data_IF_077715693827
#
_entry.id   IF_077715693827
#
_cell.length_a   1.000
_cell.length_b   1.000
_cell.length_c   1.000
_cell.angle_alpha   90.00
_cell.angle_beta   90.00
_cell.angle_gamma   90.00
#
_symmetry.space_group_name_H-M   'P 1'
#
loop_
_entity.id
_entity.type
_entity.pdbx_description
1 polymer ?
#
# COMPACT_ATOMS: atom_id res chain seq x y z
N UNK A 1 -3.72 10.35 25.28
CA UNK A 1 -4.95 10.08 24.91
C UNK A 1 -5.17 10.13 23.36
N UNK A 2 -5.26 8.85 22.52
CA UNK A 2 -5.69 8.91 20.98
C UNK A 2 -6.62 9.63 20.54
N UNK A 3 -6.83 10.32 19.64
CA UNK A 3 -7.72 10.57 19.24
C UNK A 3 -8.50 10.43 18.41
N UNK A 4 -9.84 10.52 18.05
CA UNK A 4 -10.55 9.56 16.92
C UNK A 4 -10.69 10.28 15.92
N UNK A 5 -10.63 9.27 15.15
CA UNK A 5 -10.54 10.09 13.48
C UNK A 5 -10.50 9.23 12.21
N UNK A 6 -10.15 9.58 11.24
CA UNK A 6 -9.95 8.41 10.20
C UNK A 6 -8.54 8.48 9.91
N UNK A 7 -8.63 7.14 9.58
CA UNK A 7 -6.93 6.29 9.25
C UNK A 7 -6.55 6.31 7.89
N UNK A 8 -5.55 6.53 7.16
CA UNK A 8 -5.59 5.60 5.87
C UNK A 8 -3.40 4.95 6.22
N UNK A 9 -3.04 3.58 6.28
CA UNK A 9 -2.34 3.13 6.60
C UNK A 9 -2.05 1.99 5.88
N UNK A 10 -0.69 1.47 5.90
CA UNK A 10 -0.12 0.69 4.49
C UNK A 10 0.97 -0.07 5.45
N UNK A 11 0.80 -1.40 5.68
CA UNK A 11 1.66 -2.33 6.47
C UNK A 11 1.43 -3.80 5.85
N UNK A 12 1.43 -4.75 6.76
CA UNK A 12 0.73 -6.01 6.63
C UNK A 12 0.10 -6.58 8.34
N UNK A 13 -0.78 -7.63 7.28
CA UNK A 13 -1.92 -8.12 8.79
C UNK A 13 -1.14 -9.29 9.14
N UNK A 14 -1.66 -9.24 10.50
CA UNK A 14 -0.96 -10.09 11.19
C UNK A 14 -2.48 -10.64 12.13
N UNK A 15 -2.08 -11.27 12.96
CA UNK A 15 -3.39 -12.14 13.91
C UNK A 15 -2.15 -12.27 15.70
N UNK A 16 -3.42 -12.04 16.27
CA UNK A 16 -3.29 -12.31 17.51
C UNK A 16 -4.25 -13.52 18.45
N UNK A 17 -4.08 -14.08 19.46
CA UNK A 17 -5.34 -14.28 20.17
C UNK A 17 -5.96 -13.52 21.42
N UNK A 18 -5.44 -12.85 22.11
CA UNK A 18 -6.13 -12.01 22.88
C UNK A 18 -4.94 -13.10 24.47
N UNK A 19 -5.02 -13.85 24.49
CA UNK A 19 -5.25 -14.63 25.56
C UNK A 19 -4.77 -16.48 25.21
N UNK A 20 -3.92 -16.63 26.27
CA UNK A 20 -3.60 -18.60 26.09
C UNK A 20 -5.08 -19.02 26.15
N UNK A 21 -5.86 -19.25 26.55
CA UNK A 21 -7.41 -19.74 26.55
C UNK A 21 -7.58 -20.24 24.90
N UNK A 22 -7.75 -18.99 24.51
CA UNK A 22 -8.02 -18.37 23.11
C UNK A 22 -6.88 -19.26 21.96
N UNK A 23 -5.90 -19.18 22.15
CA UNK A 23 -5.27 -20.02 21.83
C UNK A 23 -5.27 -21.37 21.52
N UNK A 24 -5.50 -22.14 22.82
CA UNK A 24 -5.61 -23.59 23.36
C UNK A 24 -7.06 -23.62 22.32
N UNK A 25 -7.85 -23.03 22.58
CA UNK A 25 -9.16 -23.83 22.67
C UNK A 25 -9.09 -23.80 20.81
N UNK A 26 -8.43 -22.64 19.65
CA UNK A 26 -7.91 -22.76 18.54
C UNK A 26 -7.49 -23.79 18.25
N UNK A 27 -6.09 -24.21 18.98
CA UNK A 27 -5.52 -25.39 18.70
C UNK A 27 -6.27 -26.87 19.09
N UNK A 28 -7.54 -26.90 20.01
CA UNK A 28 -8.26 -27.84 20.26
C UNK A 28 -9.53 -28.07 18.94
N UNK A 29 -9.83 -27.02 18.26
CA UNK A 29 -10.51 -27.03 16.91
C UNK A 29 -9.55 -27.41 15.64
N UNK A 30 -8.23 -26.76 15.24
CA UNK A 30 -7.29 -27.71 14.77
C UNK A 30 -7.26 -29.23 14.69
N UNK A 31 -7.07 -29.68 15.92
CA UNK A 31 -7.48 -31.35 16.25
C UNK A 31 -8.66 -32.02 15.84
N UNK A 32 -9.60 -31.42 16.28
CA UNK A 32 -11.00 -31.65 15.88
C UNK A 32 -11.49 -31.78 14.34
N UNK A 33 -10.62 -30.44 13.75
CA UNK A 33 -10.04 -30.66 12.19
C UNK A 33 -9.84 -31.75 11.84
N UNK A 34 -9.14 -32.15 12.57
CA UNK A 34 -7.68 -33.25 12.29
C UNK A 34 -6.42 -32.60 11.20
N UNK A 35 -6.38 -31.29 11.60
CA UNK A 35 -5.31 -30.28 10.92
C UNK A 35 -4.36 -30.37 11.96
N UNK A 36 -3.14 -31.57 12.12
CA UNK A 36 -2.32 -31.30 13.02
C UNK A 36 -1.67 -30.26 12.74
N UNK A 37 -1.14 -29.29 13.82
CA UNK A 37 -0.64 -28.19 13.28
C UNK A 37 -0.30 -26.76 14.37
N UNK A 38 0.22 -26.51 14.22
CA UNK A 38 1.07 -24.88 14.94
C UNK A 38 -0.34 -24.01 14.61
N UNK A 39 -1.62 -23.03 15.93
CA UNK A 39 -2.52 -21.86 15.60
C UNK A 39 -1.44 -20.97 15.45
N UNK A 40 -0.48 -20.70 15.48
CA UNK A 40 0.28 -19.36 15.30
C UNK A 40 1.05 -19.48 13.85
N UNK A 41 0.93 -20.55 12.79
CA UNK A 41 1.03 -20.46 11.66
C UNK A 41 -0.08 -20.30 10.57
N UNK A 42 0.50 -18.80 9.86
CA UNK A 42 -0.91 -18.27 9.33
C UNK A 42 -1.49 -19.33 8.28
N UNK A 43 -0.32 -20.16 7.63
CA UNK A 43 -0.94 -20.59 6.64
C UNK A 43 -1.89 -21.87 7.27
N UNK A 44 -1.73 -22.69 8.34
CA UNK A 44 -2.14 -23.60 9.09
C UNK A 44 -3.47 -23.02 9.48
N UNK A 45 -3.26 -21.84 10.32
CA UNK A 45 -4.57 -21.41 10.55
C UNK A 45 -5.37 -21.03 9.68
N UNK A 46 -5.36 -20.58 8.31
CA UNK A 46 -6.23 -19.99 7.23
C UNK A 46 -6.78 -21.20 6.52
N UNK A 47 -5.94 -22.62 6.85
CA UNK A 47 -6.88 -23.83 6.58
C UNK A 47 -7.72 -23.81 7.58
N UNK A 48 -7.72 -23.73 8.60
CA UNK A 48 -8.84 -23.85 9.69
C UNK A 48 -9.94 -23.05 9.13
N UNK A 49 -9.60 -21.73 9.27
CA UNK A 49 -10.87 -20.65 9.19
C UNK A 49 -11.83 -21.28 7.59
N UNK A 50 -10.68 -21.65 6.75
CA UNK A 50 -11.49 -22.11 5.36
C UNK A 50 -12.32 -23.40 5.57
N UNK A 51 -12.08 -24.07 7.01
CA UNK A 51 -13.24 -25.32 7.12
C UNK A 51 -14.08 -24.69 8.06
N UNK A 52 -13.54 -23.63 9.44
CA UNK A 52 -14.33 -23.11 10.19
C UNK A 52 -14.47 -21.92 10.11
N UNK A 53 -15.26 -20.99 9.02
CA UNK A 53 -15.50 -19.54 8.79
C UNK A 53 -15.96 -19.42 9.84
N UNK A 54 -16.36 -19.52 10.74
CA UNK A 54 -17.30 -19.04 12.05
C UNK A 54 -15.97 -18.57 13.31
N UNK A 55 -14.63 -19.22 12.97
CA UNK A 55 -13.95 -19.47 14.08
C UNK A 55 -12.78 -17.58 13.47
N UNK A 56 -13.20 -17.37 12.76
CA UNK A 56 -12.56 -15.63 12.04
C UNK A 56 -12.65 -14.63 12.93
N UNK A 57 -14.04 -14.18 13.41
CA UNK A 57 -14.41 -13.54 14.60
C UNK A 57 -13.50 -13.97 16.18
N UNK A 58 -13.07 -14.92 16.08
CA UNK A 58 -12.29 -15.23 17.56
C UNK A 58 -10.81 -14.94 17.50
N UNK A 59 -10.55 -14.21 16.49
CA UNK A 59 -9.38 -13.73 16.75
C UNK A 59 -9.15 -12.32 16.20
N UNK A 60 -7.47 -11.55 17.28
CA UNK A 60 -7.72 -10.42 16.77
C UNK A 60 -6.87 -10.25 15.56
N UNK A 61 -7.19 -9.70 14.54
CA UNK A 61 -6.71 -8.88 13.17
C UNK A 61 -5.90 -7.65 13.70
N UNK A 62 -4.54 -8.21 13.02
CA UNK A 62 -3.37 -6.72 13.48
C UNK A 62 -2.87 -6.12 12.38
N UNK A 63 -2.92 -5.27 12.02
CA UNK A 63 -2.16 -4.06 11.51
C UNK A 63 -0.75 -4.00 11.93
N UNK A 64 0.50 -4.35 10.89
CA UNK A 64 1.71 -3.96 11.32
C UNK A 64 2.13 -2.89 10.31
N UNK A 65 3.16 -2.33 10.78
CA UNK A 65 3.67 -1.52 10.16
C UNK A 65 5.38 -1.51 10.54
N UNK A 66 6.39 -1.80 9.91
CA UNK A 66 7.78 -2.49 9.79
C UNK A 66 7.80 -3.49 10.97
N UNK A 67 6.91 -4.70 10.60
CA UNK A 67 6.62 -5.37 12.36
C UNK A 67 5.92 -4.66 13.54
N UNK A 68 6.24 -3.92 13.83
CA UNK A 68 5.60 -3.25 14.85
C UNK A 68 3.61 -3.30 14.62
N UNK A 69 2.99 -4.00 15.84
CA UNK A 69 2.02 -4.08 15.37
C UNK A 69 1.33 -2.47 16.31
N UNK A 70 0.57 -1.57 15.58
CA UNK A 70 -0.02 -0.88 15.63
C UNK A 70 -1.08 0.01 16.03
N UNK A 71 -2.36 -1.40 15.01
CA UNK A 71 -3.75 -1.54 15.08
C UNK A 71 -4.56 -2.84 15.39
N UNK A 72 -4.91 -2.83 15.96
CA UNK A 72 -6.23 -3.47 16.00
C UNK A 72 -7.11 -3.61 15.24
N UNK A 73 -7.52 -4.27 14.01
CA UNK A 73 -8.42 -4.26 13.37
C UNK A 73 -9.68 -4.73 13.36
N UNK A 74 -10.93 -4.29 13.05
CA UNK A 74 -12.34 -4.80 13.25
C UNK A 74 -13.11 -3.88 12.22
N UNK A 75 -13.81 -4.74 11.94
CA UNK A 75 -15.07 -5.21 10.59
C UNK A 75 -16.20 -3.91 11.21
N UNK A 76 -16.26 -2.76 10.08
CA UNK A 76 -17.20 -1.50 10.72
C UNK A 76 -18.87 -2.10 10.92
N UNK A 77 -19.25 -1.70 12.04
CA UNK A 77 -20.10 -2.11 12.18
C UNK A 77 -21.95 -1.32 11.77
N UNK A 78 -22.27 -1.72 10.50
CA UNK A 78 -23.49 -0.94 10.13
C UNK A 78 -24.26 0.07 10.76
N UNK A 79 -24.54 1.30 10.85
CA UNK A 79 -25.12 1.90 12.01
C UNK A 79 -26.53 1.89 11.41
N UNK A 80 -27.85 1.39 11.30
CA UNK A 80 -29.49 1.76 11.30
C UNK A 80 -29.44 2.68 12.41
N UNK A 81 -29.99 3.92 12.22
CA UNK A 81 -29.75 5.29 13.29
C UNK A 81 -29.41 5.15 14.43
N UNK A 82 -29.47 4.96 15.70
CA UNK A 82 -29.13 5.13 16.99
C UNK A 82 -28.40 3.32 17.00
N UNK A 83 -28.82 2.41 16.13
CA UNK A 83 -28.21 1.03 16.55
C UNK A 83 -27.28 0.18 15.38
N UNK A 84 -26.26 -0.01 16.10
CA UNK A 84 -25.11 -0.93 15.57
C UNK A 84 -25.73 -2.31 15.09
N UNK A 85 -26.52 -2.25 13.67
CA UNK A 85 -26.22 -3.82 13.08
C UNK A 85 -25.35 -4.16 12.37
N UNK A 86 -24.68 -5.62 12.87
CA UNK A 86 -23.95 -6.77 11.76
C UNK A 86 -24.74 -7.04 10.53
N UNK A 87 -24.03 -6.02 9.47
CA UNK A 87 -24.48 -6.62 7.84
C UNK A 87 -23.55 -8.25 7.96
N UNK A 88 -24.66 -9.30 8.28
CA UNK A 88 -23.55 -10.48 8.65
C UNK A 88 -22.87 -10.39 7.18
N UNK A 89 -23.13 -9.93 6.18
CA UNK A 89 -22.23 -10.00 4.54
C UNK A 89 -20.79 -9.10 4.38
N UNK A 90 -21.08 -7.89 5.13
CA UNK A 90 -20.32 -6.95 5.30
C UNK A 90 -19.08 -7.49 6.26
N UNK A 91 -19.63 -7.62 7.57
CA UNK A 91 -18.78 -8.46 8.21
C UNK A 91 -17.53 -10.02 8.34
N UNK A 92 -18.05 -10.31 7.28
CA UNK A 92 -17.72 -11.61 6.53
C UNK A 92 -16.55 -11.53 5.57
N UNK A 93 -17.00 -10.23 4.53
CA UNK A 93 -15.87 -10.19 3.56
C UNK A 93 -14.99 -9.54 4.27
N UNK A 94 -15.05 -8.47 5.05
CA UNK A 94 -13.45 -7.96 5.81
C UNK A 94 -12.44 -9.06 6.47
N UNK A 95 -13.17 -9.64 7.33
CA UNK A 95 -12.66 -11.05 7.80
C UNK A 95 -12.19 -11.89 7.05
N UNK A 96 -12.37 -12.07 5.81
CA UNK A 96 -12.09 -12.80 4.83
C UNK A 96 -11.06 -12.21 3.99
N UNK A 97 -10.88 -11.12 3.64
CA UNK A 97 -10.29 -10.48 3.58
C UNK A 97 -8.82 -10.17 3.81
N UNK A 98 -9.05 -9.80 5.37
CA UNK A 98 -7.97 -10.36 6.42
C UNK A 98 -7.20 -11.35 6.14
N UNK A 99 -7.82 -12.42 6.51
CA UNK A 99 -7.31 -14.05 6.30
C UNK A 99 -6.72 -14.35 4.77
N UNK A 100 -7.48 -14.00 3.71
CA UNK A 100 -6.23 -14.05 2.32
C UNK A 100 -5.15 -12.91 2.66
N UNK A 101 -5.47 -11.84 3.05
CA UNK A 101 -3.93 -10.96 2.88
C UNK A 101 -2.45 -11.97 3.70
N UNK A 102 -3.10 -12.38 4.81
CA UNK A 102 -2.29 -13.80 5.87
C UNK A 102 -1.64 -14.57 5.09
N UNK A 103 -2.61 -15.05 4.60
CA UNK A 103 -2.30 -16.56 3.76
C UNK A 103 -1.67 -15.58 2.45
N UNK A 104 -1.29 -14.54 1.42
CA UNK A 104 -0.86 -13.89 0.57
C UNK A 104 0.41 -13.78 0.45
N UNK A 105 0.65 -13.71 2.31
CA UNK A 105 2.07 -12.96 2.68
C UNK A 105 2.27 -14.21 3.14
N UNK A 106 2.39 -15.14 3.40
CA UNK A 106 3.31 -16.91 3.83
C UNK A 106 3.11 -16.73 2.40
N UNK A 107 2.77 -16.68 1.13
CA UNK A 107 3.18 -17.72 0.03
C UNK A 107 4.49 -16.85 -0.42
N UNK A 108 5.49 -17.84 -0.98
CA UNK A 108 6.46 -17.09 -1.76
C UNK A 108 6.41 -16.57 -2.66
N UNK A 109 7.65 -15.60 -2.74
CA UNK A 109 7.67 -14.03 -3.14
C UNK A 109 7.56 -14.57 -4.71
N UNK A 110 8.20 -15.35 -5.05
CA UNK A 110 7.86 -15.76 -6.20
C UNK A 110 6.15 -16.31 -7.31
N UNK A 111 5.17 -16.31 -6.57
CA UNK A 111 4.10 -16.50 -6.58
C UNK A 111 3.26 -14.97 -7.10
N UNK A 112 2.39 -15.20 -7.70
CA UNK A 112 1.20 -14.18 -8.24
C UNK A 112 0.20 -13.77 -6.76
N UNK A 113 0.44 -15.12 -6.02
CA UNK A 113 -0.61 -15.06 -4.97
C UNK A 113 0.30 -14.01 -3.54
N UNK A 114 1.01 -13.28 -3.93
CA UNK A 114 2.32 -13.41 -3.14
C UNK A 114 1.35 -11.80 -3.12
N UNK A 115 1.04 -11.83 -1.66
CA UNK A 115 1.11 -10.86 -0.82
C UNK A 115 1.78 -9.75 -0.10
N UNK A 116 2.11 -8.66 -0.30
CA UNK A 116 3.63 -7.86 -0.33
C UNK A 116 3.31 -7.11 0.97
N UNK A 117 2.34 -6.29 0.49
CA UNK A 117 1.34 -5.10 1.59
C UNK A 117 -0.17 -5.39 1.71
N UNK A 118 -0.53 -4.78 2.54
CA UNK A 118 -1.92 -3.86 2.83
C UNK A 118 -2.20 -2.93 2.93
N UNK A 119 -3.01 -2.09 2.34
CA UNK A 119 -3.67 -0.80 2.68
C UNK A 119 -4.58 -0.38 2.89
N UNK A 120 -5.02 0.11 3.71
CA UNK A 120 -6.51 0.01 4.38
C UNK A 120 -6.88 1.40 4.62
N UNK A 121 -8.14 1.67 5.03
CA UNK A 121 -8.99 2.97 4.94
C UNK A 121 -9.96 2.68 6.75
N UNK A 122 -9.63 3.25 7.22
CA UNK A 122 -10.57 3.37 8.48
C UNK A 122 -10.46 4.34 9.48
N UNK A 123 -11.27 4.49 10.63
CA UNK A 123 -12.02 4.84 11.67
C UNK A 123 -11.06 4.44 13.43
N UNK A 124 -10.65 5.03 13.67
CA UNK A 124 -9.54 4.68 15.14
C UNK A 124 -10.42 5.38 15.87
N UNK A 125 -11.14 4.28 16.71
CA UNK A 125 -12.01 4.19 17.69
C UNK A 125 -11.10 5.02 19.40
N UNK A 126 -12.39 4.87 20.44
CA UNK A 126 -11.76 5.17 21.67
C UNK A 126 -11.62 3.32 22.05
N UNK A 127 -11.60 2.64 21.21
CA UNK A 127 -11.62 1.15 22.29
C UNK A 127 -10.11 0.67 21.95
N UNK A 128 -9.69 -0.25 22.73
CA UNK A 128 -8.55 -0.88 22.56
C UNK A 128 -8.78 -2.31 22.82
N UNK A 129 -7.81 -3.52 21.78
CA UNK A 129 -7.53 -4.55 22.17
C UNK A 129 -6.39 -4.90 22.66
N UNK A 130 -6.14 -5.83 23.75
CA UNK A 130 -4.98 -6.26 24.09
C UNK A 130 -4.70 -7.57 24.05
N UNK A 131 -2.98 -7.54 23.24
CA UNK A 131 -2.48 -8.94 22.58
C UNK A 131 -2.20 -9.94 23.73
N UNK A 132 -1.88 -10.86 23.07
CA UNK A 132 -1.24 -11.90 24.41
C UNK A 132 0.32 -11.84 25.24
N UNK A 133 0.60 -11.19 24.22
CA UNK A 133 1.79 -10.57 25.33
C UNK A 133 1.11 -9.37 25.97
N UNK A 134 0.31 -8.91 26.09
CA UNK A 134 -0.05 -7.82 27.12
C UNK A 134 -0.09 -6.35 26.37
N UNK A 135 0.42 -6.29 25.19
CA UNK A 135 0.61 -5.04 24.23
C UNK A 135 -1.39 -4.64 24.18
N UNK A 136 -1.19 -3.19 24.60
CA UNK A 136 -2.57 -2.74 23.87
C UNK A 136 -2.63 -2.12 22.86
N UNK A 137 -3.33 -2.33 21.97
CA UNK A 137 -3.74 -1.47 20.71
C UNK A 137 -4.86 -0.61 20.74
N UNK A 138 -4.78 0.47 19.75
CA UNK A 138 -5.81 0.92 19.77
C UNK A 138 -6.31 -0.40 18.34
N UNK A 139 -7.88 0.12 18.54
CA UNK A 139 -9.00 0.00 17.63
C UNK A 139 -9.40 0.50 16.32
N UNK A 140 -9.71 0.21 15.02
CA UNK A 140 -9.77 0.81 13.59
C UNK A 140 -10.65 -0.81 13.49
N UNK A 141 -11.97 1.11 13.20
CA UNK A 141 -12.89 0.03 12.13
C UNK A 141 -12.74 0.32 10.64
N UNK A 142 -13.14 -0.95 9.74
CA UNK A 142 -12.40 -0.90 8.33
C UNK A 142 -13.88 -1.93 7.55
N UNK A 143 -14.03 -0.86 6.58
CA UNK A 143 -15.11 -1.64 5.62
C UNK A 143 -14.08 -2.51 4.58
N UNK A 144 -14.82 -3.43 4.12
CA UNK A 144 -14.12 -4.44 2.88
C UNK A 144 -13.51 -3.51 1.87
N UNK A 145 -14.74 -2.48 1.33
CA UNK A 145 -13.73 -2.39 0.36
C UNK A 145 -12.85 -0.92 0.32
N UNK A 146 -12.47 -1.20 1.41
CA UNK A 146 -11.71 0.22 2.13
C UNK A 146 -9.61 -1.17 2.05
N UNK A 147 -10.19 -1.93 2.00
CA UNK A 147 -8.87 -2.98 2.79
C UNK A 147 -8.34 -3.19 0.85
N UNK A 148 -7.05 -3.48 0.50
CA UNK A 148 -6.67 -3.55 -0.64
C UNK A 148 -5.37 -4.34 -1.03
N UNK A 149 -5.22 -5.13 -1.41
CA UNK A 149 -3.59 -6.34 -1.21
C UNK A 149 -3.22 -6.21 -2.60
N UNK A 150 -1.70 -5.90 -2.32
CA UNK A 150 -0.85 -6.04 -3.07
C UNK A 150 -0.05 -6.98 -3.25
N UNK A 151 -0.63 -7.70 -4.55
CA UNK A 151 -0.39 -8.90 -5.40
C UNK A 151 1.44 -8.14 -5.96
N UNK A 152 2.24 -8.50 -5.04
CA UNK A 152 3.58 -7.79 -5.80
C UNK A 152 3.78 -8.21 -7.45
N UNK A 153 3.87 -9.30 -7.44
CA UNK A 153 4.19 -9.54 -8.81
C UNK A 153 3.12 -8.93 -10.07
N UNK A 154 2.06 -9.30 -9.62
CA UNK A 154 1.13 -8.88 -10.77
C UNK A 154 1.20 -7.90 -10.80
N UNK A 155 1.42 -6.36 -9.51
CA UNK A 155 1.36 -5.33 -10.21
C UNK A 155 2.59 -4.80 -10.38
N UNK A 156 3.64 -5.31 -10.74
CA UNK A 156 5.09 -5.27 -11.51
C UNK A 156 4.70 -5.80 -13.01
N UNK A 157 3.94 -7.00 -13.01
CA UNK A 157 3.59 -7.23 -14.58
C UNK A 157 2.94 -6.31 -15.16
N UNK A 158 2.03 -5.55 -14.57
CA UNK A 158 1.25 -4.92 -15.09
C UNK A 158 2.00 -3.65 -15.35
N UNK A 159 2.60 -2.81 -14.50
CA UNK A 159 2.93 -1.96 -14.78
C UNK A 159 4.32 -2.22 -16.13
N UNK A 160 4.89 -3.08 -15.64
CA UNK A 160 5.71 -3.11 -16.73
C UNK A 160 5.43 -3.42 -18.20
N UNK A 161 4.06 -4.25 -17.97
CA UNK A 161 3.46 -4.66 -19.47
C UNK A 161 2.73 -2.82 -19.76
N UNK A 162 2.17 -2.00 -19.08
CA UNK A 162 2.01 -1.01 -19.15
C UNK A 162 2.93 -0.06 -20.07
N UNK A 163 4.44 0.02 -19.22
CA UNK A 163 5.43 0.47 -19.72
C UNK A 163 5.90 0.05 -21.22
N UNK A 164 6.32 -1.06 -21.64
CA UNK A 164 6.50 -1.44 -22.70
C UNK A 164 5.72 -1.27 -24.18
N UNK A 165 4.00 -1.11 -23.40
CA UNK A 165 3.37 -0.03 -24.37
C UNK A 165 3.10 1.12 -24.85
N UNK A 166 4.56 1.57 -24.65
CA UNK A 166 4.18 3.34 -24.67
C UNK A 166 5.42 3.47 -26.04
N UNK A 167 4.70 4.70 -26.38
CA UNK A 167 4.92 4.21 -28.36
C UNK A 167 6.49 5.05 -28.44
N UNK A 168 6.88 5.55 -26.76
CA UNK A 168 8.58 6.51 -27.54
C UNK A 168 9.37 4.58 -27.23
N UNK A 169 8.82 4.02 -26.97
CA UNK A 169 9.91 2.21 -26.85
C UNK A 169 9.16 2.08 -28.45
N UNK A 170 8.42 1.85 -29.34
CA UNK A 170 8.08 1.28 -30.54
C UNK A 170 9.22 0.94 -31.75
N UNK A 171 10.59 1.86 -30.95
CA UNK A 171 11.85 1.55 -32.33
C UNK A 171 13.06 1.14 -31.34
N UNK A 172 12.38 0.41 -30.28
CA UNK A 172 13.19 -0.29 -29.23
C UNK A 172 12.98 -1.67 -28.76
N UNK A 173 13.53 -2.90 -29.74
CA UNK A 173 13.09 -4.28 -29.32
C UNK A 173 14.52 -4.86 -28.56
N UNK A 174 14.31 -5.61 -27.51
CA UNK A 174 15.30 -6.53 -27.06
C UNK A 174 14.75 -7.14 -25.53
N UNK A 175 15.49 -8.39 -25.05
CA UNK A 175 15.20 -8.74 -23.68
C UNK A 175 15.79 -7.63 -22.69
N UNK A 176 16.66 -7.21 -23.17
CA UNK A 176 17.28 -5.64 -22.26
C UNK A 176 16.07 -4.66 -21.66
N UNK A 177 14.83 -4.52 -22.44
CA UNK A 177 14.29 -3.56 -22.45
C UNK A 177 13.59 -3.98 -21.47
N UNK A 178 13.11 -5.08 -21.43
CA UNK A 178 11.87 -5.62 -20.23
C UNK A 178 12.56 -5.96 -18.91
N UNK A 179 13.85 -6.40 -18.79
CA UNK A 179 14.61 -6.43 -17.35
C UNK A 179 14.81 -5.18 -17.06
N UNK A 180 15.08 -4.35 -17.62
CA UNK A 180 15.37 -2.72 -17.25
C UNK A 180 13.97 -2.09 -16.64
N UNK A 181 12.68 -2.82 -17.96
CA UNK A 181 11.94 -2.18 -16.82
C UNK A 181 10.76 -2.58 -15.74
N UNK A 182 11.73 -3.87 -15.75
CA UNK A 182 11.08 -4.62 -14.35
C UNK A 182 11.92 -4.22 -13.49
N UNK A 183 13.37 -4.04 -13.15
CA UNK A 183 14.57 -3.48 -12.36
C UNK A 183 13.73 -1.60 -11.74
N UNK A 184 13.46 -0.97 -12.85
CA UNK A 184 13.09 -0.06 -12.61
C UNK A 184 12.06 0.19 -11.70
N UNK A 185 10.86 -0.83 -12.24
CA UNK A 185 9.74 -0.98 -11.76
C UNK A 185 9.75 -1.15 -10.18
N UNK A 186 10.42 -2.15 -10.21
CA UNK A 186 10.63 -2.60 -8.43
C UNK A 186 11.63 -1.75 -7.43
N UNK A 187 12.48 -1.53 -8.55
CA UNK A 187 12.97 0.20 -7.63
C UNK A 187 12.09 1.20 -6.97
N UNK A 188 11.79 1.43 -7.66
CA UNK A 188 10.46 2.28 -7.67
C UNK A 188 8.86 2.36 -7.00
N UNK A 189 8.38 0.86 -6.52
CA UNK A 189 7.71 0.23 -6.06
C UNK A 189 8.46 0.14 -4.56
N UNK A 190 9.65 -0.60 -4.53
CA UNK A 190 10.93 -0.96 -3.37
C UNK A 190 10.53 0.83 -2.30
N UNK A 191 11.25 1.40 -3.48
CA UNK A 191 11.20 3.18 -2.71
C UNK A 191 10.08 3.48 -2.10
N UNK A 192 8.84 3.65 -3.15
CA UNK A 192 7.79 4.09 -2.27
C UNK A 192 7.29 3.37 -1.48
N UNK A 193 7.24 2.03 -0.86
CA UNK A 193 7.45 1.17 0.21
C UNK A 193 8.03 1.80 1.26
N UNK A 194 9.36 2.61 1.27
CA UNK A 194 10.30 3.02 2.11
C UNK A 194 10.01 4.43 2.49
N UNK A 195 9.45 5.54 1.69
CA UNK A 195 8.68 6.41 2.33
C UNK A 195 7.36 6.32 2.64
N UNK A 196 6.45 5.27 2.48
CA UNK A 196 5.07 5.48 3.32
C UNK A 196 5.41 4.68 4.91
N UNK A 197 6.18 4.16 5.18
CA UNK A 197 6.40 3.47 6.64
C UNK A 197 6.04 4.91 7.73
N UNK A 198 4.76 4.93 7.75
CA UNK A 198 4.45 5.88 9.06
C UNK A 198 2.83 5.09 9.73
N UNK A 199 2.67 5.46 10.86
CA UNK A 199 0.81 5.70 11.60
C UNK A 199 -0.26 5.84 10.50
N UNK A 200 0.07 6.19 9.91
CA UNK A 200 -1.50 6.80 8.96
C UNK A 200 -2.50 7.35 9.15
N UNK A 201 -1.99 8.14 10.70
CA UNK A 201 -2.81 8.93 11.69
C UNK A 201 -3.15 10.45 11.29
N UNK A 202 -1.53 11.00 10.83
CA UNK A 202 -2.35 12.51 10.74
C UNK A 202 -2.22 12.37 9.03
N UNK A 203 -3.22 14.12 9.07
CA UNK A 203 -3.21 14.14 7.64
C UNK A 203 -2.18 14.22 6.57
N UNK A 204 -0.80 14.23 6.48
CA UNK A 204 -0.12 14.09 6.12
C UNK A 204 0.51 12.61 5.49
N UNK A 205 0.66 11.73 6.98
CA UNK A 205 0.28 10.40 6.76
C UNK A 205 -0.36 10.18 5.72
N UNK A 206 -1.68 10.51 5.72
CA UNK A 206 -2.58 9.37 5.44
C UNK A 206 -2.77 9.92 3.35
N UNK A 207 -2.13 11.62 3.20
CA UNK A 207 -2.13 11.45 1.95
C UNK A 207 -0.75 11.35 1.66
N UNK A 208 -0.09 11.20 2.08
CA UNK A 208 1.02 10.14 1.43
C UNK A 208 1.32 8.58 1.06
N UNK A 209 0.33 7.85 2.11
CA UNK A 209 -0.04 6.50 2.34
C UNK A 209 -0.91 6.27 0.75
N UNK A 210 -2.09 7.27 1.25
CA UNK A 210 -2.89 7.10 -0.10
C UNK A 210 -2.41 7.58 -1.36
N UNK A 211 -1.50 8.25 -1.80
CA UNK A 211 -0.97 8.56 -3.34
C UNK A 211 0.12 7.48 -3.40
N UNK A 212 0.59 7.00 -2.58
CA UNK A 212 1.78 5.97 -2.78
C UNK A 212 0.90 4.50 -3.04
N UNK A 213 -0.10 4.68 -2.69
CA UNK A 213 -1.13 3.23 -2.74
C UNK A 213 -1.54 3.22 -4.27
N UNK A 214 -2.02 4.44 -4.61
CA UNK A 214 -2.14 4.84 -6.00
C UNK A 214 -1.55 4.78 -6.68
N UNK A 215 0.09 5.23 -6.55
CA UNK A 215 1.38 5.00 -7.44
C UNK A 215 1.99 3.58 -8.02
N UNK A 216 1.64 2.67 -6.54
CA UNK A 216 1.79 1.33 -7.07
C UNK A 216 0.74 0.63 -8.07
N UNK A 217 -0.43 1.06 -7.85
CA UNK A 217 -1.50 0.27 -8.62
C UNK A 217 -1.83 0.69 -10.24
N UNK A 218 -1.18 2.43 -10.44
CA UNK A 218 -1.84 2.70 -11.84
C UNK A 218 -0.63 3.12 -12.08
N UNK A 219 -0.17 2.84 -13.21
CA UNK A 219 1.19 2.63 -14.26
C UNK A 219 1.78 4.25 -14.43
N UNK A 220 0.24 4.84 -14.84
CA UNK A 220 0.32 6.41 -14.98
C UNK A 220 0.88 7.11 -14.57
N UNK A 221 0.98 6.56 -13.23
CA UNK A 221 1.67 7.35 -12.10
C UNK A 221 3.21 8.08 -11.99
N UNK A 222 3.89 6.71 -12.75
CA UNK A 222 5.11 6.73 -12.90
C UNK A 222 5.71 6.72 -14.30
N UNK A 223 4.80 6.48 -15.24
CA UNK A 223 5.14 6.18 -16.65
C UNK A 223 5.79 7.82 -17.67
N UNK A 224 5.13 8.80 -17.03
CA UNK A 224 5.29 9.75 -17.55
C UNK A 224 6.84 10.11 -16.72
N UNK A 225 7.24 10.21 -15.62
CA UNK A 225 7.94 10.43 -14.62
C UNK A 225 9.62 9.52 -15.21
N UNK A 226 9.67 8.13 -15.35
CA UNK A 226 10.17 7.11 -15.69
C UNK A 226 11.04 7.80 -17.02
N UNK A 227 10.55 8.78 -17.85
CA UNK A 227 10.72 9.07 -19.36
C UNK A 227 10.94 10.61 -19.21
N UNK A 228 11.17 11.13 -18.23
CA UNK A 228 11.51 12.85 -18.19
C UNK A 228 12.80 12.86 -18.45
N UNK A 229 14.09 12.34 -18.59
CA UNK A 229 15.13 12.24 -18.93
C UNK A 229 15.10 12.26 -20.47
N UNK A 230 14.18 11.44 -20.96
CA UNK A 230 14.38 11.65 -22.78
C UNK A 230 13.44 13.20 -23.10
N UNK A 231 12.74 13.22 -22.68
CA UNK A 231 12.48 14.94 -22.74
C UNK A 231 13.52 15.95 -22.36
N UNK A 232 14.34 15.45 -21.24
CA UNK A 232 15.70 17.30 -21.30
C UNK A 232 16.32 16.89 -22.12
N UNK A 233 17.11 15.76 -22.47
CA UNK A 233 18.37 15.38 -23.29
C UNK A 233 18.04 15.84 -24.48
N UNK A 234 17.49 16.26 -25.10
CA UNK A 234 17.05 16.67 -26.11
C UNK A 234 18.37 15.96 -27.21
N UNK A 235 18.27 14.55 -27.03
CA UNK A 235 18.79 13.69 -27.84
C UNK A 235 18.36 13.27 -29.39
N UNK A 236 19.58 13.41 -30.19
CA UNK A 236 18.50 13.43 -31.11
C UNK A 236 18.44 12.02 -31.45
N UNK A 237 17.56 11.63 -32.27
CA UNK A 237 16.86 10.19 -32.69
C UNK A 237 18.13 9.89 -33.96
N UNK A 238 19.31 9.72 -33.76
CA UNK A 238 21.09 9.37 -34.45
C UNK A 238 20.73 8.14 -33.65
N UNK A 239 20.38 7.14 -34.18
CA UNK A 239 20.96 5.82 -34.25
C UNK A 239 22.28 5.14 -33.80
N UNK A 240 23.23 6.03 -33.14
CA UNK A 240 24.30 5.72 -32.65
C UNK A 240 24.51 5.57 -31.03
N UNK A 241 23.28 5.65 -30.37
CA UNK A 241 22.92 5.49 -28.57
C UNK A 241 21.88 3.88 -28.71
N UNK A 242 21.89 3.40 -29.88
CA UNK A 242 21.33 2.14 -30.17
C UNK A 242 21.51 0.81 -29.12
N UNK A 243 22.15 1.16 -28.10
CA UNK A 243 22.50 -0.25 -27.38
C UNK A 243 22.71 0.36 -26.16
N UNK A 244 22.75 1.70 -25.12
CA UNK A 244 23.29 2.03 -24.36
C UNK A 244 21.75 1.62 -23.50
N UNK A 245 21.37 1.14 -22.20
CA UNK A 245 21.12 0.18 -21.69
C UNK A 245 19.39 1.60 -21.31
N UNK A 246 18.80 1.38 -21.62
CA UNK A 246 17.36 2.27 -21.04
C UNK A 246 17.49 3.38 -19.72
N UNK A 247 17.83 4.79 -20.36
CA UNK A 247 17.66 5.55 -19.26
C UNK A 247 16.98 6.35 -18.49
N UNK A 248 16.37 5.63 -17.56
CA UNK A 248 15.39 5.67 -16.80
C UNK A 248 15.44 6.57 -15.87
N UNK A 249 14.43 7.40 -15.48
CA UNK A 249 14.60 8.23 -14.28
C UNK A 249 13.91 6.76 -12.63
N UNK A 250 14.05 7.30 -11.45
CA UNK A 250 14.15 6.57 -10.87
C UNK A 250 13.55 6.89 -9.35
N UNK A 251 12.50 7.21 -8.56
CA UNK A 251 11.86 7.42 -7.66
C UNK A 251 12.95 8.08 -6.55
N UNK A 252 13.48 9.12 -6.07
CA UNK A 252 14.41 9.55 -5.49
C UNK A 252 13.64 9.91 -4.19
N UNK A 253 12.68 10.98 -3.99
CA UNK A 253 11.95 11.55 -2.75
C UNK A 253 11.04 11.65 -2.59
N UNK A 254 10.02 11.72 -1.41
CA UNK A 254 8.62 11.91 -1.54
C UNK A 254 8.55 13.13 -0.42
N UNK A 255 8.08 14.00 -0.72
CA UNK A 255 7.66 15.61 0.18
C UNK A 255 6.44 15.69 0.19
N UNK A 256 5.84 16.16 1.21
CA UNK A 256 4.68 16.08 1.76
C UNK A 256 4.47 17.34 2.34
N UNK A 257 3.71 18.52 2.02
CA UNK A 257 3.53 19.64 2.56
C UNK A 257 1.94 20.31 2.64
N UNK A 258 1.15 20.84 3.58
CA UNK A 258 0.01 21.52 3.32
C UNK A 258 0.11 22.08 2.05
N UNK A 259 -1.28 22.01 1.53
CA UNK A 259 -1.88 22.11 0.34
C UNK A 259 -2.07 24.14 0.36
N UNK A 260 -1.50 25.34 -0.87
CA UNK A 260 -1.63 26.42 -0.61
C UNK A 260 -3.54 26.53 -1.40
N UNK A 261 -3.51 25.27 -1.98
CA UNK A 261 -5.07 25.55 -2.90
C UNK A 261 -6.14 24.92 -2.12
N UNK A 262 -6.54 24.26 -0.99
CA UNK A 262 -6.53 23.93 -0.31
C UNK A 262 -8.46 24.87 -0.20
N UNK A 263 -9.60 24.90 -0.02
CA UNK A 263 -10.70 25.96 0.05
C UNK A 263 -10.18 25.35 2.17
N UNK A 264 -11.41 25.92 2.74
CA UNK A 264 -12.24 26.31 3.94
C UNK A 264 -12.37 24.70 4.12
N UNK A 265 -12.93 24.24 3.69
CA UNK A 265 -13.69 22.94 3.24
C UNK A 265 -12.76 21.63 3.25
N UNK A 266 -11.62 21.70 2.95
CA UNK A 266 -10.61 20.69 2.67
C UNK A 266 -9.56 20.55 3.93
N UNK A 267 -9.44 19.23 3.48
CA UNK A 267 -7.94 18.98 4.23
C UNK A 267 -7.08 18.54 3.23
N UNK A 268 -6.41 19.59 2.41
CA UNK A 268 -5.13 19.34 1.33
C UNK A 268 -4.21 19.21 1.51
N UNK A 269 -3.36 18.22 1.09
CA UNK A 269 -1.89 18.17 1.35
C UNK A 269 -1.23 17.85 0.06
N UNK A 270 -0.31 18.74 -0.67
CA UNK A 270 0.45 18.28 -1.70
C UNK A 270 1.70 17.54 -1.62
N UNK A 271 1.70 15.89 -2.39
CA UNK A 271 2.82 15.18 -2.53
C UNK A 271 3.27 15.36 -3.44
N UNK A 272 4.71 15.75 -3.80
CA UNK A 272 5.73 16.17 -4.40
C UNK A 272 6.65 14.74 -4.67
N UNK A 273 6.30 13.82 -5.85
CA UNK A 273 7.61 12.91 -6.14
C UNK A 273 8.41 13.20 -6.95
N UNK A 274 9.61 13.25 -6.21
CA UNK A 274 11.14 13.75 -7.06
C UNK A 274 11.39 12.43 -7.82
N UNK A 275 12.14 12.81 -9.12
CA UNK A 275 12.58 12.02 -10.31
C UNK A 275 13.91 12.08 -10.46
N UNK A 276 14.55 11.60 -10.36
CA UNK A 276 16.03 11.95 -10.79
C UNK A 276 16.55 10.91 -11.76
N UNK A 277 17.62 11.26 -12.48
CA UNK A 277 18.74 9.87 -13.26
C UNK A 277 19.60 9.64 -12.35
N UNK A 278 19.39 8.29 -12.09
CA UNK A 278 20.45 7.43 -11.24
C UNK A 278 21.93 7.39 -12.01
N UNK A 279 22.03 7.73 -13.22
CA UNK A 279 23.47 7.65 -14.05
C UNK A 279 24.35 8.88 -13.81
N UNK A 280 23.24 9.75 -13.92
CA UNK A 280 23.68 11.39 -13.59
C UNK A 280 23.24 12.10 -12.62
N UNK A 281 23.24 12.00 -11.51
CA UNK A 281 22.31 12.73 -10.56
C UNK A 281 22.52 14.09 -10.69
N UNK A 282 23.31 14.70 -10.76
CA UNK A 282 23.82 15.94 -11.40
C UNK A 282 22.41 16.66 -12.08
N UNK A 283 22.17 16.10 -13.09
CA UNK A 283 20.82 16.51 -14.08
C UNK A 283 20.17 16.84 -13.42
N UNK A 284 18.93 17.56 -13.85
CA UNK A 284 17.44 18.12 -13.66
C UNK A 284 16.73 17.36 -13.32
N UNK A 285 15.99 17.49 -12.14
CA UNK A 285 15.05 16.26 -11.44
C UNK A 285 13.58 16.62 -11.58
N UNK A 286 12.84 15.92 -12.05
CA UNK A 286 11.45 16.03 -12.38
C UNK A 286 10.39 15.48 -11.44
N UNK A 287 9.79 16.65 -11.12
CA UNK A 287 8.90 16.73 -10.15
C UNK A 287 7.30 17.08 -10.61
N UNK A 288 6.66 16.15 -9.88
CA UNK A 288 5.17 15.68 -9.82
C UNK A 288 4.48 15.89 -8.66
N UNK A 289 3.85 16.94 -8.71
CA UNK A 289 2.97 17.72 -7.60
C UNK A 289 1.71 17.02 -7.72
N UNK A 290 1.09 16.19 -6.70
CA UNK A 290 -0.22 15.92 -6.56
C UNK A 290 -0.84 16.34 -5.07
N UNK A 291 -2.03 16.66 -5.20
CA UNK A 291 -2.94 17.48 -4.26
C UNK A 291 -4.18 16.26 -4.06
N UNK A 292 -3.96 16.03 -2.60
CA UNK A 292 -4.89 14.65 -2.42
C UNK A 292 -5.70 15.55 -1.18
N UNK A 293 -7.01 15.20 -1.31
CA UNK A 293 -7.77 15.69 0.06
C UNK A 293 -8.41 14.28 1.10
N UNK A 294 -7.68 14.63 2.06
CA UNK A 294 -7.52 13.91 3.45
C UNK A 294 -8.73 13.93 4.36
N UNK A 295 -9.99 14.98 4.00
CA UNK A 295 -10.76 15.10 4.78
C UNK A 295 -11.67 13.86 5.51
N UNK A 296 -11.94 13.31 4.49
CA UNK A 296 -12.92 12.15 4.60
C UNK A 296 -11.77 10.57 4.92
N UNK A 297 -12.96 9.83 5.66
CA UNK A 297 -11.76 8.47 5.47
C UNK A 297 -11.47 8.06 4.37
N UNK A 298 -12.22 8.01 3.17
CA UNK A 298 -11.35 7.87 2.05
C UNK A 298 -11.00 8.94 1.38
N UNK A 299 -9.28 9.22 1.28
CA UNK A 299 -8.98 10.13 0.62
C UNK A 299 -9.08 10.53 -0.81
N UNK A 300 -8.89 11.44 -1.39
CA UNK A 300 -9.37 11.82 -2.85
C UNK A 300 -8.45 12.16 -3.67
N UNK A 301 -7.85 12.09 -4.68
CA UNK A 301 -7.62 12.75 -5.49
C UNK A 301 -8.06 14.13 -6.03
N UNK A 302 -7.60 15.61 -6.03
CA UNK A 302 -7.95 16.41 -6.66
C UNK A 302 -7.68 16.49 -8.47
N UNK A 303 -8.29 16.55 -9.07
CA UNK A 303 -8.36 16.80 -10.58
C UNK A 303 -6.57 18.12 -10.72
N UNK A 304 -5.59 18.03 -11.52
CA UNK A 304 -4.82 18.38 -11.90
C UNK A 304 -3.51 18.09 -10.92
N UNK A 305 -2.20 17.59 -11.76
CA UNK A 305 -1.01 17.74 -11.08
C UNK A 305 -0.54 18.75 -11.41
N UNK A 306 0.80 18.89 -10.74
CA UNK A 306 1.87 20.22 -11.55
C UNK A 306 3.09 19.59 -11.89
N UNK A 307 3.85 19.37 -12.78
CA UNK A 307 4.87 19.19 -13.33
C UNK A 307 5.86 20.45 -13.10
N UNK A 308 6.83 20.18 -12.59
CA UNK A 308 7.84 20.90 -13.18
C UNK A 308 8.95 20.42 -12.80
N UNK A 309 10.12 21.01 -13.89
CA UNK A 309 11.77 20.32 -14.05
C UNK A 309 12.36 21.08 -12.98
N UNK A 310 13.31 20.87 -11.95
CA UNK A 310 14.13 21.58 -11.66
C UNK A 310 15.52 21.43 -11.74
N UNK A 311 16.76 22.23 -12.13
CA UNK A 311 17.60 22.59 -11.89
C UNK A 311 18.63 22.32 -10.60
N UNK A 312 17.69 22.46 -9.56
CA UNK A 312 18.76 22.77 -8.27
C UNK A 312 18.16 21.46 -7.86
N UNK A 313 20.07 20.96 -7.02
CA UNK A 313 19.43 20.35 -5.92
C UNK A 313 18.08 19.95 -4.89
N UNK A 314 17.83 21.45 -4.51
CA UNK A 314 17.06 21.66 -3.43
C UNK A 314 15.82 22.22 -3.87
N UNK A 315 15.20 22.68 -5.44
CA UNK A 315 13.98 22.81 -5.45
C UNK A 315 12.76 22.07 -6.08
N UNK A 316 13.29 21.32 -5.39
CA UNK A 316 11.60 20.66 -4.79
C UNK A 316 11.64 20.07 -3.26
#
# INVERSE_FOLDING_TARGET
MGGTGPIYAVGTIGFDFGTQARRDSIGEEMHLAQIRGNPDDPVQLRRLLRFRPRLVDKVIWVLKVDRIALYALEPERAHRGNWQVFVAGEVSQVLSTLARAVDGQAAPASSDSYVSRVSLAGWLTTRTARLISGQVLPVVEVAARRIDLWLENVIVDSAVSAFLEDPRLAQRTGVDVRDTADSVVRAVLNKTYAELRNGGHTPADRALNFLGTGLVHASRFFKEPLFAGWELDDVPASHELASESLNLYTLGRVVVSRSPVGSLYSDSWDVTLVFFDPRAPQRAKACYVFTVDVRDQLPVLRPHYHRFISSSRFAC
#
